data_IF_703094762943
#
_entry.id   IF_703094762943
#
_cell.length_a   1.000
_cell.length_b   1.000
_cell.length_c   1.000
_cell.angle_alpha   90.00
_cell.angle_beta   90.00
_cell.angle_gamma   90.00
#
_symmetry.space_group_name_H-M   'P 1'
#
loop_
_entity.id
_entity.type
_entity.pdbx_description
1 polymer ?
#
# COMPACT_ATOMS: atom_id res chain seq x y z
N UNK A 1 -18.58 10.77 -10.96
CA UNK A 1 -17.57 10.55 -11.13
C UNK A 1 -17.29 11.04 -11.63
N UNK A 2 -16.01 11.99 -11.60
CA UNK A 2 -15.12 13.47 -12.48
C UNK A 2 -14.68 12.69 -13.54
N UNK A 3 -15.44 13.22 -14.78
CA UNK A 3 -14.91 12.97 -16.15
C UNK A 3 -14.08 13.77 -17.05
N UNK A 4 -12.95 13.19 -17.40
CA UNK A 4 -11.86 13.62 -18.36
C UNK A 4 -12.26 13.68 -19.63
N UNK A 5 -12.47 14.73 -20.54
CA UNK A 5 -12.44 15.21 -21.92
C UNK A 5 -11.63 14.30 -22.94
N UNK A 6 -11.86 13.80 -23.87
CA UNK A 6 -11.30 13.62 -25.02
C UNK A 6 -9.79 12.67 -24.56
N UNK A 7 -10.52 11.57 -23.70
CA UNK A 7 -9.50 10.14 -23.03
C UNK A 7 -9.30 9.80 -23.75
N UNK A 8 -7.94 9.59 -24.69
CA UNK A 8 -7.49 8.35 -25.31
C UNK A 8 -6.69 7.68 -24.79
N UNK A 9 -6.71 6.43 -24.75
CA UNK A 9 -5.14 5.25 -24.13
C UNK A 9 -4.44 5.34 -25.28
N UNK A 10 -2.74 5.37 -24.84
CA UNK A 10 -1.81 5.55 -25.83
C UNK A 10 -1.94 3.95 -25.83
N UNK A 11 -0.28 3.89 -26.19
CA UNK A 11 0.25 1.91 -25.76
C UNK A 11 0.18 1.39 -24.54
N UNK A 12 -0.31 0.84 -24.23
CA UNK A 12 -0.65 -0.02 -22.53
C UNK A 12 -0.29 -1.85 -22.42
N UNK A 13 0.42 -2.13 -23.49
CA UNK A 13 0.69 -3.35 -23.37
C UNK A 13 2.37 -3.30 -23.89
N UNK A 14 3.55 -4.44 -23.40
CA UNK A 14 4.58 -4.58 -23.89
C UNK A 14 5.23 -3.41 -23.48
N UNK A 15 5.24 -2.46 -22.50
CA UNK A 15 6.00 -0.91 -21.73
C UNK A 15 7.28 -1.73 -21.67
N UNK A 16 7.65 -2.74 -21.44
CA UNK A 16 9.02 -3.23 -20.79
C UNK A 16 9.64 -2.87 -19.61
N UNK A 17 8.90 -2.70 -18.31
CA UNK A 17 9.36 -2.15 -17.23
C UNK A 17 9.93 -3.09 -16.18
N UNK A 18 11.04 -2.81 -15.89
CA UNK A 18 11.86 -3.44 -14.91
C UNK A 18 11.02 -3.64 -13.67
N UNK A 19 11.10 -5.03 -13.51
CA UNK A 19 10.21 -5.30 -12.26
C UNK A 19 11.52 -5.32 -10.40
N UNK A 20 11.11 -4.76 -9.78
CA UNK A 20 12.15 -4.72 -8.47
C UNK A 20 12.48 -6.11 -8.14
N UNK A 21 13.66 -6.14 -7.52
CA UNK A 21 14.12 -7.67 -6.90
C UNK A 21 13.60 -8.04 -5.62
N UNK A 22 12.75 -8.80 -5.31
CA UNK A 22 12.38 -9.87 -4.19
C UNK A 22 13.25 -10.79 -3.81
N UNK A 23 14.53 -11.22 -3.96
CA UNK A 23 15.24 -11.76 -3.49
C UNK A 23 15.92 -11.70 -2.15
N UNK A 24 15.67 -12.52 -0.96
CA UNK A 24 15.76 -12.02 0.18
C UNK A 24 17.41 -12.71 0.55
N UNK A 25 18.49 -12.21 0.42
CA UNK A 25 19.93 -12.16 0.71
C UNK A 25 19.82 -12.93 2.34
N UNK A 26 20.81 -13.37 2.50
CA UNK A 26 21.19 -13.87 4.24
C UNK A 26 21.45 -12.59 4.63
N UNK A 27 22.28 -11.83 4.45
CA UNK A 27 22.82 -9.96 5.09
C UNK A 27 21.83 -9.79 5.48
N UNK A 28 20.54 -9.69 5.05
CA UNK A 28 19.32 -9.18 5.54
C UNK A 28 18.57 -10.08 6.54
N UNK A 29 18.90 -11.30 6.62
CA UNK A 29 18.12 -11.85 7.83
C UNK A 29 19.47 -11.37 9.01
N UNK A 30 20.54 -11.63 9.21
CA UNK A 30 21.76 -11.58 10.25
C UNK A 30 21.27 -9.75 10.18
N UNK A 31 21.02 -8.71 9.65
CA UNK A 31 20.85 -7.58 9.87
C UNK A 31 19.56 -7.80 10.34
N UNK A 32 18.59 -8.06 10.20
CA UNK A 32 17.55 -8.21 11.18
C UNK A 32 17.87 -8.95 12.76
N UNK A 33 18.35 -9.94 12.68
CA UNK A 33 18.38 -10.66 13.68
C UNK A 33 19.34 -9.50 14.34
N UNK A 34 19.91 -9.23 14.33
CA UNK A 34 21.36 -8.27 14.99
C UNK A 34 20.32 -6.80 15.57
N UNK A 35 19.25 -6.18 14.76
CA UNK A 35 18.52 -5.45 15.35
C UNK A 35 17.64 -6.05 16.73
N UNK A 36 17.27 -7.50 16.30
CA UNK A 36 16.52 -7.95 17.51
C UNK A 36 17.05 -8.58 19.44
N UNK A 37 18.75 -8.43 18.55
CA UNK A 37 19.65 -8.85 19.56
C UNK A 37 19.74 -7.76 20.43
N UNK A 38 19.99 -6.43 19.76
CA UNK A 38 20.26 -5.13 20.29
C UNK A 38 19.16 -4.85 21.29
N UNK A 39 17.81 -5.34 20.57
CA UNK A 39 16.08 -4.47 21.64
C UNK A 39 15.98 -5.60 22.68
N UNK A 40 16.60 -6.75 22.45
CA UNK A 40 16.68 -7.38 23.42
C UNK A 40 17.79 -7.45 25.12
N UNK A 41 18.75 -6.81 24.39
CA UNK A 41 19.66 -6.38 25.63
C UNK A 41 19.17 -5.26 26.06
N UNK A 42 18.66 -4.14 25.35
CA UNK A 42 17.91 -2.58 25.99
C UNK A 42 16.74 -3.45 26.77
N UNK A 43 16.08 -3.80 26.56
CA UNK A 43 14.86 -4.50 27.61
C UNK A 43 15.84 -5.33 28.86
N UNK A 44 16.62 -6.19 28.48
CA UNK A 44 17.08 -6.68 29.89
C UNK A 44 18.31 -5.35 30.58
N UNK A 45 18.98 -4.89 29.89
CA UNK A 45 19.07 -3.45 30.71
C UNK A 45 18.21 -2.48 31.55
N UNK A 46 16.96 -2.05 30.77
CA UNK A 46 16.03 -1.60 31.30
C UNK A 46 15.62 -2.07 32.48
N UNK A 47 15.03 -3.79 32.67
CA UNK A 47 14.49 -4.65 33.86
C UNK A 47 15.95 -4.67 35.02
N UNK A 48 17.00 -4.44 34.20
CA UNK A 48 18.15 -4.57 35.71
C UNK A 48 18.48 -3.07 36.02
N UNK A 49 18.02 -1.70 35.45
CA UNK A 49 18.05 -0.34 36.16
C UNK A 49 19.49 -0.12 35.82
N UNK A 50 20.07 -0.67 34.46
CA UNK A 50 21.23 -0.54 34.40
C UNK A 50 21.51 0.27 32.98
N UNK A 51 22.28 1.14 32.91
CA UNK A 51 22.53 1.73 31.21
C UNK A 51 22.99 0.84 29.77
N UNK A 52 21.87 0.64 29.13
CA UNK A 52 22.03 -0.23 27.95
C UNK A 52 23.31 -0.02 27.32
N UNK A 53 24.13 1.18 27.86
CA UNK A 53 25.52 0.65 26.67
C UNK A 53 26.16 -0.24 27.58
N UNK A 54 26.34 -0.25 28.93
CA UNK A 54 26.99 -1.58 29.61
C UNK A 54 26.43 -3.29 28.98
N UNK A 55 25.36 -3.27 28.27
CA UNK A 55 24.58 -4.64 28.09
C UNK A 55 25.17 -4.60 26.86
N UNK A 56 24.91 -3.63 25.50
CA UNK A 56 25.35 -3.59 24.54
C UNK A 56 26.40 -4.02 23.93
N UNK A 57 27.74 -3.96 24.30
CA UNK A 57 28.95 -4.09 24.25
C UNK A 57 29.02 -5.52 24.22
N UNK A 58 28.51 -6.41 25.17
CA UNK A 58 28.80 -7.77 25.12
C UNK A 58 27.32 -8.88 24.67
N UNK A 59 26.51 -7.86 23.74
CA UNK A 59 24.95 -9.40 23.41
C UNK A 59 25.56 -9.21 21.85
N UNK A 60 26.05 -7.85 21.47
CA UNK A 60 25.87 -7.88 19.71
C UNK A 60 25.90 -9.62 19.54
N UNK A 61 26.95 -9.80 19.58
CA UNK A 61 27.38 -11.37 19.54
C UNK A 61 26.62 -13.14 19.91
N UNK A 62 26.38 -12.51 21.09
CA UNK A 62 25.56 -13.46 21.38
C UNK A 62 24.81 -14.40 20.84
N UNK A 63 23.91 -15.47 20.35
CA UNK A 63 23.00 -16.37 19.99
C UNK A 63 21.47 -15.69 21.20
N UNK A 64 20.61 -15.20 20.46
CA UNK A 64 19.12 -15.80 21.75
C UNK A 64 19.19 -16.66 22.14
N UNK A 65 18.73 -16.40 23.23
CA UNK A 65 18.19 -17.71 24.01
C UNK A 65 16.71 -18.14 23.44
N UNK A 66 16.21 -19.38 24.32
CA UNK A 66 14.84 -19.87 23.24
C UNK A 66 13.89 -18.98 24.19
N UNK A 67 14.12 -18.45 25.55
CA UNK A 67 13.40 -17.49 26.14
C UNK A 67 12.88 -16.09 25.28
N UNK A 68 14.12 -15.41 24.77
CA UNK A 68 14.10 -14.48 24.07
C UNK A 68 13.63 -14.61 22.84
N UNK A 69 13.46 -15.63 22.42
CA UNK A 69 13.31 -15.80 21.00
C UNK A 69 11.65 -16.00 20.97
N UNK A 70 11.11 -16.70 22.37
CA UNK A 70 9.63 -16.86 22.92
C UNK A 70 8.79 -15.35 22.90
N UNK A 71 9.56 -14.68 23.24
CA UNK A 71 9.31 -13.15 23.97
C UNK A 71 9.07 -12.18 22.21
N UNK A 72 10.14 -12.78 21.51
CA UNK A 72 9.89 -11.96 20.54
C UNK A 72 8.85 -12.72 19.52
N UNK A 73 8.83 -13.91 19.34
CA UNK A 73 8.32 -14.83 18.71
C UNK A 73 7.54 -15.76 19.10
N UNK A 74 5.95 -15.54 19.82
CA UNK A 74 5.36 -16.50 20.23
C UNK A 74 5.11 -18.27 19.90
N UNK A 75 5.76 -19.04 20.02
CA UNK A 75 5.24 -20.32 19.71
C UNK A 75 6.51 -20.80 18.78
N UNK A 76 7.74 -20.05 18.79
CA UNK A 76 9.09 -20.37 18.65
C UNK A 76 10.22 -20.86 19.52
N UNK A 77 11.22 -21.56 19.29
CA UNK A 77 11.81 -22.25 20.49
C UNK A 77 13.57 -22.14 19.83
N UNK A 78 14.08 -21.94 18.52
CA UNK A 78 15.46 -21.79 17.97
C UNK A 78 15.54 -20.96 17.04
N UNK A 79 16.48 -20.59 17.29
CA UNK A 79 17.50 -19.48 16.49
C UNK A 79 17.41 -19.78 14.87
N UNK A 80 17.06 -21.12 14.44
CA UNK A 80 16.81 -21.19 13.04
C UNK A 80 15.14 -21.32 12.48
N UNK A 81 14.61 -21.79 13.22
CA UNK A 81 13.05 -21.47 13.61
C UNK A 81 12.83 -19.87 13.53
N UNK A 82 13.48 -18.62 13.67
CA UNK A 82 13.43 -17.10 13.98
C UNK A 82 13.60 -16.78 12.60
N UNK A 83 15.19 -17.64 12.52
CA UNK A 83 15.41 -16.90 11.03
C UNK A 83 15.00 -17.02 9.52
N UNK A 84 13.96 -18.66 9.56
CA UNK A 84 12.97 -19.20 8.58
C UNK A 84 12.01 -17.97 8.71
N UNK A 85 11.38 -17.76 9.90
CA UNK A 85 10.47 -16.95 9.84
C UNK A 85 10.81 -15.61 9.61
N UNK A 86 11.94 -14.91 10.21
CA UNK A 86 12.45 -13.70 9.35
C UNK A 86 12.23 -13.14 8.08
N UNK A 87 12.82 -15.18 7.43
CA UNK A 87 13.41 -14.93 5.80
C UNK A 87 11.60 -14.54 5.36
N UNK A 88 10.61 -15.35 5.70
CA UNK A 88 9.40 -15.35 4.94
C UNK A 88 8.82 -13.68 5.22
N UNK A 89 9.03 -13.30 6.23
CA UNK A 89 8.42 -11.63 6.75
C UNK A 89 8.86 -10.94 6.18
N UNK A 90 10.43 -10.93 6.07
CA UNK A 90 11.53 -9.60 4.81
C UNK A 90 10.71 -9.64 3.01
N UNK A 91 10.59 -11.69 2.66
CA UNK A 91 10.54 -11.74 1.38
C UNK A 91 9.27 -10.93 1.51
N UNK A 92 7.49 -11.26 2.49
CA UNK A 92 6.29 -10.84 2.19
C UNK A 92 6.19 -9.48 1.88
N UNK A 93 7.16 -8.07 3.16
CA UNK A 93 7.58 -6.95 2.96
C UNK A 93 8.26 -6.38 1.66
N UNK A 94 8.88 -7.31 1.23
CA UNK A 94 9.54 -6.84 -0.46
C UNK A 94 8.88 -7.45 -1.76
N UNK A 95 7.93 -8.44 -1.11
CA UNK A 95 7.00 -8.78 -2.61
C UNK A 95 5.73 -7.35 -2.42
N UNK A 96 5.42 -7.04 -1.08
CA UNK A 96 4.28 -6.00 -1.28
C UNK A 96 5.00 -4.90 -1.89
N UNK A 97 6.11 -4.28 -1.13
CA UNK A 97 7.29 -3.30 -1.44
C UNK A 97 6.96 -3.39 -3.08
N UNK A 98 7.54 -4.28 -3.75
CA UNK A 98 8.09 -4.86 -4.94
C UNK A 98 6.71 -4.37 -5.77
N UNK A 99 5.02 -4.94 -5.09
CA UNK A 99 4.28 -4.60 -6.26
C UNK A 99 3.48 -3.50 -6.56
N UNK A 100 3.77 -2.60 -4.80
CA UNK A 100 3.57 -1.42 -5.22
C UNK A 100 4.18 -0.42 -5.34
N UNK A 101 5.73 0.02 -6.27
CA UNK A 101 6.33 0.15 -6.77
C UNK A 101 6.34 -0.17 -8.06
N UNK A 102 6.16 -1.03 -8.80
CA UNK A 102 5.56 -1.75 -9.88
C UNK A 102 4.82 -0.96 -10.45
N UNK A 103 3.56 -1.41 -9.77
CA UNK A 103 2.28 -0.52 -9.80
C UNK A 103 2.03 0.84 -9.81
N UNK A 104 3.23 1.93 -9.47
CA UNK A 104 3.39 3.26 -9.63
C UNK A 104 4.17 3.73 -10.38
N UNK A 105 4.94 2.91 -11.39
CA UNK A 105 5.94 3.06 -11.85
C UNK A 105 5.33 2.34 -13.81
N UNK A 106 4.50 1.46 -13.72
CA UNK A 106 3.28 1.09 -14.64
C UNK A 106 2.79 2.49 -15.19
N UNK A 107 1.65 2.78 -13.94
CA UNK A 107 0.63 3.85 -13.92
C UNK A 107 1.54 5.31 -14.45
N UNK A 108 2.10 5.58 -13.47
CA UNK A 108 3.63 7.06 -14.59
C UNK A 108 3.50 6.36 -15.74
N UNK A 109 4.08 4.96 -16.20
CA UNK A 109 4.62 5.24 -17.88
C UNK A 109 2.71 4.88 -19.00
N UNK A 110 1.94 4.58 -18.26
CA UNK A 110 0.49 4.42 -18.80
C UNK A 110 0.43 5.86 -19.37
N UNK A 111 0.00 6.95 -18.10
CA UNK A 111 -0.26 8.12 -17.99
C UNK A 111 0.27 8.94 -18.97
N UNK A 112 2.05 8.38 -18.81
CA UNK A 112 2.78 9.30 -20.10
C UNK A 112 2.14 9.24 -21.34
N UNK A 113 1.88 7.77 -21.97
CA UNK A 113 0.96 7.29 -23.32
C UNK A 113 -0.17 7.92 -23.42
N UNK A 114 -0.98 8.26 -22.73
CA UNK A 114 -2.27 9.03 -22.65
C UNK A 114 -2.40 10.29 -23.37
N UNK A 115 -3.65 10.46 -23.60
CA UNK A 115 -3.94 12.06 -24.36
C UNK A 115 -5.10 12.48 -23.72
N UNK A 116 -5.23 13.48 -22.99
CA UNK A 116 -6.16 13.89 -22.51
C UNK A 116 -6.35 15.54 -22.15
N UNK A 117 -7.76 15.66 -21.81
CA UNK A 117 -7.78 17.38 -21.04
C UNK A 117 -8.75 17.05 -19.56
N UNK A 118 -8.12 17.81 -18.59
CA UNK A 118 -8.94 17.95 -17.45
C UNK A 118 -10.21 18.88 -17.73
N UNK A 119 -11.09 18.82 -17.43
CA UNK A 119 -12.16 19.98 -17.23
C UNK A 119 -11.02 20.19 -15.50
N UNK A 120 -11.52 21.63 -15.62
CA UNK A 120 -10.69 22.53 -14.40
C UNK A 120 -11.33 22.04 -13.22
N UNK A 121 -12.95 22.91 -13.62
CA UNK A 121 -13.92 22.48 -12.45
C UNK A 121 -14.14 21.36 -11.68
N UNK A 122 -13.89 20.21 -12.33
CA UNK A 122 -13.84 18.86 -11.99
C UNK A 122 -12.34 18.38 -11.13
N UNK A 123 -10.83 18.71 -11.82
CA UNK A 123 -9.93 18.40 -11.17
C UNK A 123 -10.19 19.19 -9.98
N UNK A 124 -10.49 20.45 -9.34
CA UNK A 124 -10.72 21.31 -8.13
C UNK A 124 -11.57 20.65 -7.59
N UNK A 125 -12.46 20.22 -7.51
CA UNK A 125 -13.21 19.51 -6.75
C UNK A 125 -12.67 18.23 -6.45
N UNK A 126 -12.13 17.43 -7.37
CA UNK A 126 -11.02 16.08 -6.87
C UNK A 126 -10.39 16.40 -5.99
N UNK A 127 -9.11 17.97 -6.39
CA UNK A 127 -8.70 17.53 -5.24
C UNK A 127 -8.92 18.17 -3.44
N UNK A 128 -9.85 18.98 -3.69
CA UNK A 128 -10.81 19.02 -2.09
C UNK A 128 -11.70 17.73 -1.36
N UNK A 129 -11.55 16.80 -2.28
CA UNK A 129 -11.94 15.21 -2.11
C UNK A 129 -10.43 14.58 -1.47
N UNK A 130 -9.51 14.75 -2.14
CA UNK A 130 -8.35 14.50 -1.86
C UNK A 130 -7.38 14.65 -0.79
N UNK A 131 -7.60 16.15 -0.39
CA UNK A 131 -7.51 16.80 1.11
C UNK A 131 -8.72 16.29 1.84
N UNK A 132 -9.68 16.21 1.88
CA UNK A 132 -10.67 15.76 2.62
C UNK A 132 -10.27 14.46 3.62
N UNK A 133 -10.19 13.38 2.47
CA UNK A 133 -9.84 11.87 2.45
C UNK A 133 -8.38 12.00 3.51
N UNK A 134 -7.13 12.51 2.91
CA UNK A 134 -6.20 13.31 3.99
C UNK A 134 -5.99 13.22 5.12
N UNK A 135 -7.44 14.35 5.34
CA UNK A 135 -7.31 14.97 6.40
C UNK A 135 -8.22 13.94 7.64
N UNK A 136 -9.00 13.35 6.91
CA UNK A 136 -9.54 11.88 7.76
C UNK A 136 -8.81 10.75 8.32
N UNK A 137 -7.72 10.39 7.37
CA UNK A 137 -7.04 9.36 7.87
C UNK A 137 -5.84 9.76 8.75
N UNK A 138 -5.48 10.67 8.62
CA UNK A 138 -4.94 11.64 9.33
C UNK A 138 -5.04 11.66 11.10
N UNK A 139 -6.57 12.14 10.93
CA UNK A 139 -7.34 12.00 12.12
C UNK A 139 -7.26 10.26 13.03
N UNK A 140 -8.00 9.41 12.22
CA UNK A 140 -7.99 8.22 12.31
C UNK A 140 -6.69 7.26 12.39
N UNK A 141 -5.80 7.77 11.94
CA UNK A 141 -4.52 6.90 12.26
C UNK A 141 -3.26 7.06 13.35
N UNK A 142 -3.12 8.64 13.07
CA UNK A 142 -2.32 9.51 13.86
C UNK A 142 -3.28 9.93 14.97
N UNK A 143 -4.48 10.39 15.12
CA UNK A 143 -4.76 11.24 15.95
C UNK A 143 -4.19 12.35 15.67
N UNK A 144 -4.30 12.97 14.44
CA UNK A 144 -3.38 14.51 14.26
C UNK A 144 -4.44 15.43 13.35
N UNK A 145 -4.89 16.60 13.84
CA UNK A 145 -5.56 17.63 12.90
C UNK A 145 -4.40 18.37 11.92
N UNK A 146 -5.32 18.34 10.53
CA UNK A 146 -4.14 18.64 9.37
C UNK A 146 -3.77 20.11 9.74
N UNK A 147 -3.94 21.07 10.45
CA UNK A 147 -3.27 22.63 10.50
C UNK A 147 -2.07 22.06 10.84
N UNK A 148 -1.77 20.70 12.18
CA UNK A 148 -0.46 20.53 13.05
C UNK A 148 0.17 20.07 11.74
N UNK A 149 -0.67 19.22 11.20
CA UNK A 149 0.67 18.39 9.87
C UNK A 149 1.26 19.61 9.22
N UNK A 150 0.14 20.49 8.44
CA UNK A 150 1.00 21.55 7.89
C UNK A 150 2.27 22.47 8.46
N UNK A 151 1.38 22.74 9.78
CA UNK A 151 2.60 23.24 10.07
C UNK A 151 4.04 22.25 10.74
N UNK A 152 3.81 21.20 10.88
CA UNK A 152 5.33 20.21 10.85
C UNK A 152 6.01 20.15 9.80
N UNK A 153 5.02 20.35 8.84
CA UNK A 153 6.01 20.61 7.76
C UNK A 153 6.20 21.71 6.80
N UNK A 154 5.95 23.01 7.32
CA UNK A 154 6.18 24.07 7.43
C UNK A 154 5.49 24.34 5.35
N UNK A 155 4.61 23.84 5.03
CA UNK A 155 3.39 24.16 4.07
C UNK A 155 2.04 24.88 4.74
N UNK A 156 1.76 25.70 3.48
CA UNK A 156 0.31 26.26 3.78
C UNK A 156 -0.37 25.62 3.20
N UNK A 157 -1.73 26.11 3.24
CA UNK A 157 -2.69 24.97 2.78
C UNK A 157 -2.85 25.12 1.50
N UNK A 158 -2.38 26.25 0.72
CA UNK A 158 -2.71 26.61 -0.63
C UNK A 158 -1.79 25.79 -1.55
N UNK A 159 -0.08 25.53 -1.22
CA UNK A 159 0.88 24.70 -1.30
C UNK A 159 0.24 22.87 -1.45
N UNK A 160 -0.56 22.56 -0.22
CA UNK A 160 -0.77 21.40 -0.01
C UNK A 160 -1.86 20.96 -1.05
N UNK A 161 -2.72 21.80 -1.38
CA UNK A 161 -4.02 22.02 -2.53
C UNK A 161 -3.47 21.48 -3.41
N UNK A 162 -2.26 22.01 -4.33
CA UNK A 162 -1.90 21.69 -5.37
C UNK A 162 -1.53 20.52 -5.47
N UNK A 163 -0.96 20.04 -4.11
CA UNK A 163 -0.40 18.53 -4.20
C UNK A 163 -1.23 17.22 -4.51
N UNK A 164 -2.25 17.85 -3.55
CA UNK A 164 -3.90 17.16 -3.89
C UNK A 164 -4.43 17.72 -5.24
N UNK A 165 -4.31 18.49 -5.98
CA UNK A 165 -4.71 18.81 -7.35
C UNK A 165 -3.75 17.49 -8.06
N UNK A 166 -2.72 17.36 -7.79
CA UNK A 166 -1.76 16.77 -8.69
C UNK A 166 -2.21 15.32 -8.65
N UNK A 167 -2.65 14.93 -7.14
CA UNK A 167 -2.51 13.76 -6.76
C UNK A 167 -4.75 13.16 -7.29
N UNK A 168 -5.31 13.94 -7.24
CA UNK A 168 -6.64 14.03 -8.06
C UNK A 168 -6.37 13.72 -9.27
N UNK A 169 -5.21 14.35 -10.17
CA UNK A 169 -5.10 14.00 -11.78
C UNK A 169 -4.74 12.87 -11.81
N UNK A 170 -3.78 12.23 -11.17
CA UNK A 170 -3.41 11.13 -10.73
C UNK A 170 -4.12 9.72 -10.98
N UNK A 171 -4.91 10.18 -10.05
CA UNK A 171 -6.49 9.64 -9.66
C UNK A 171 -7.05 9.21 -10.86
N UNK A 172 -7.67 10.24 -11.57
CA UNK A 172 -8.37 10.20 -12.31
C UNK A 172 -7.97 9.74 -13.44
N UNK A 173 -6.72 10.29 -14.12
CA UNK A 173 -6.29 9.37 -15.08
C UNK A 173 -5.90 8.24 -14.61
N UNK A 174 -5.82 7.43 -13.52
CA UNK A 174 -5.49 6.33 -13.55
C UNK A 174 -6.88 5.09 -13.43
N UNK A 175 -8.03 5.68 -13.06
CA UNK A 175 -9.23 5.42 -13.41
C UNK A 175 -9.62 5.47 -14.94
N UNK A 176 -9.68 6.31 -15.16
CA UNK A 176 -9.97 5.84 -16.90
C UNK A 176 -8.86 5.48 -18.03
N UNK A 177 -7.62 5.16 -16.99
CA UNK A 177 -6.95 3.72 -17.83
C UNK A 177 -7.88 2.55 -17.59
N UNK A 178 -7.92 2.33 -16.25
CA UNK A 178 -8.20 1.14 -15.94
C UNK A 178 -9.95 0.72 -16.63
N UNK A 179 -10.93 1.80 -16.57
CA UNK A 179 -12.08 1.45 -16.81
C UNK A 179 -12.15 1.25 -18.42
N UNK A 180 -11.17 1.98 -19.40
CA UNK A 180 -10.84 1.03 -20.57
C UNK A 180 -10.22 -0.04 -20.79
N UNK A 181 -9.30 -0.53 -19.94
CA UNK A 181 -8.64 -1.57 -20.24
C UNK A 181 -10.05 -2.84 -19.64
N UNK A 182 -10.62 -2.49 -18.69
CA UNK A 182 -11.85 -3.16 -18.39
C UNK A 182 -12.69 -3.93 -19.34
N UNK A 183 -13.54 -2.64 -20.88
CA UNK A 183 -13.96 -2.23 -21.93
C UNK A 183 -13.09 -3.36 -22.80
N UNK A 184 -11.75 -3.33 -22.58
CA UNK A 184 -11.43 -3.22 -24.04
C UNK A 184 -10.87 -4.55 -24.31
N UNK A 185 -10.69 -5.28 -22.73
CA UNK A 185 -10.22 -6.62 -22.86
C UNK A 185 -11.40 -7.68 -22.16
N UNK A 186 -12.25 -7.00 -21.76
CA UNK A 186 -13.41 -7.72 -20.82
C UNK A 186 -13.67 -7.96 -20.28
N UNK A 187 -12.75 -7.83 -19.28
CA UNK A 187 -12.55 -8.00 -17.60
C UNK A 187 -13.63 -8.28 -17.05
N UNK A 188 -14.47 -9.19 -16.44
CA UNK A 188 -15.40 -9.57 -15.76
C UNK A 188 -15.26 -10.14 -14.54
N UNK A 189 -15.99 -9.88 -13.29
CA UNK A 189 -16.32 -10.57 -12.60
C UNK A 189 -17.26 -11.54 -13.06
N UNK A 190 -17.02 -13.33 -12.13
CA UNK A 190 -17.46 -14.52 -12.32
C UNK A 190 -18.76 -14.15 -11.10
N UNK A 191 -19.61 -15.14 -11.33
CA UNK A 191 -20.77 -14.58 -10.20
C UNK A 191 -20.48 -14.88 -9.10
N UNK A 192 -19.09 -16.16 -8.69
CA UNK A 192 -18.77 -16.35 -7.43
C UNK A 192 -18.59 -15.33 -6.73
N UNK A 193 -17.26 -14.09 -7.24
CA UNK A 193 -16.83 -13.19 -7.00
C UNK A 193 -17.88 -12.45 -6.33
N UNK A 194 -18.57 -12.03 -7.40
CA UNK A 194 -19.90 -11.10 -7.24
C UNK A 194 -20.93 -11.60 -5.46
N UNK A 195 -21.15 -13.11 -5.72
CA UNK A 195 -21.62 -13.32 -4.80
C UNK A 195 -21.09 -13.58 -3.31
N UNK A 196 -19.59 -13.75 -3.03
CA UNK A 196 -18.67 -13.61 -2.06
C UNK A 196 -18.57 -11.61 -1.92
N UNK A 197 -18.35 -11.27 -2.75
CA UNK A 197 -18.67 -9.82 -1.85
C UNK A 197 -19.95 -9.12 -1.44
N UNK A 198 -21.10 -9.83 -2.07
CA UNK A 198 -22.66 -9.53 -1.39
C UNK A 198 -22.45 -10.30 0.32
N UNK A 199 -22.14 -11.78 0.45
CA UNK A 199 -21.78 -12.16 1.66
C UNK A 199 -20.85 -11.03 2.70
N UNK A 200 -19.93 -10.86 2.14
CA UNK A 200 -19.18 -9.87 3.12
C UNK A 200 -19.76 -8.29 3.47
N UNK A 201 -20.14 -8.03 2.09
CA UNK A 201 -20.91 -6.64 2.88
C UNK A 201 -22.66 -7.03 3.76
N UNK A 202 -23.26 -7.69 3.71
CA UNK A 202 -23.94 -8.31 4.61
C UNK A 202 -23.37 -8.87 6.00
N UNK A 203 -21.77 -9.16 5.89
CA UNK A 203 -21.63 -9.57 7.30
C UNK A 203 -21.08 -8.22 8.32
N UNK A 204 -20.86 -7.52 7.68
CA UNK A 204 -19.89 -6.30 7.92
C UNK A 204 -20.83 -5.07 8.26
N UNK A 205 -21.71 -5.38 8.03
CA UNK A 205 -23.11 -3.76 7.99
C UNK A 205 -24.33 -4.50 8.68
N UNK A 206 -24.66 -4.15 9.74
CA UNK A 206 -25.84 -3.89 9.92
C UNK A 206 -26.71 -3.42 9.57
N UNK A 207 -27.94 -4.11 9.25
CA UNK A 207 -28.81 -3.27 8.45
C UNK A 207 -28.33 -2.28 7.63
N UNK A 208 -28.31 -1.94 6.75
CA UNK A 208 -28.08 -0.50 6.27
C UNK A 208 -29.86 -0.60 5.04
N UNK A 209 -29.91 0.39 4.60
CA UNK A 209 -31.31 1.09 3.72
C UNK A 209 -30.83 0.27 2.70
N UNK A 210 -31.69 -0.40 1.59
CA UNK A 210 -31.74 -1.06 0.38
C UNK A 210 -31.04 -0.39 -0.45
N UNK A 211 -30.94 0.83 -0.57
CA UNK A 211 -30.55 1.84 -1.53
C UNK A 211 -29.19 2.03 -1.35
N UNK A 212 -28.66 2.27 0.00
CA UNK A 212 -27.49 1.82 0.39
C UNK A 212 -26.12 0.92 0.13
N UNK A 213 -27.29 -0.18 0.27
CA UNK A 213 -26.39 -1.38 -0.46
C UNK A 213 -26.29 -1.79 -1.75
N UNK A 214 -26.73 -1.39 -2.31
CA UNK A 214 -26.64 -1.96 -4.16
C UNK A 214 -25.76 -0.59 -4.43
N UNK A 215 -25.41 0.81 -3.94
CA UNK A 215 -24.25 1.29 -4.39
C UNK A 215 -22.90 0.99 -3.68
N UNK A 216 -22.97 0.32 -2.22
CA UNK A 216 -21.99 -0.19 -1.66
C UNK A 216 -21.28 -1.32 -2.11
N UNK A 217 -22.01 -2.20 -2.90
CA UNK A 217 -22.02 -3.14 -3.90
C UNK A 217 -21.23 -2.65 -5.16
N UNK A 218 -22.28 -1.92 -5.85
CA UNK A 218 -21.65 -1.32 -7.28
C UNK A 218 -20.36 -0.81 -6.99
N UNK A 219 -20.28 -0.07 -5.68
CA UNK A 219 -18.35 0.38 -5.44
C UNK A 219 -17.07 -0.89 -5.59
N UNK A 220 -17.91 -2.02 -4.23
CA UNK A 220 -17.15 -2.96 -4.03
C UNK A 220 -16.76 -3.84 -5.41
N UNK A 221 -17.75 -3.85 -6.44
CA UNK A 221 -17.35 -4.64 -7.72
C UNK A 221 -16.54 -3.46 -8.92
N UNK A 222 -16.37 -2.65 -8.70
CA UNK A 222 -15.89 -1.41 -9.56
C UNK A 222 -14.45 -1.25 -9.26
N UNK A 223 -14.11 -1.42 -7.52
CA UNK A 223 -12.73 -1.96 -6.76
C UNK A 223 -12.12 -3.18 -7.58
N UNK A 224 -13.13 -4.52 -7.28
CA UNK A 224 -12.73 -5.30 -8.11
C UNK A 224 -12.40 -5.95 -8.99
N UNK A 225 -12.89 -5.36 -10.26
CA UNK A 225 -12.45 -5.12 -12.03
C UNK A 225 -11.60 -4.11 -12.48
N UNK A 226 -11.01 -3.19 -11.08
CA UNK A 226 -9.87 -2.63 -11.10
C UNK A 226 -8.70 -2.96 -10.77
N UNK A 227 -9.26 -3.68 -9.42
CA UNK A 227 -7.52 -4.01 -9.13
C UNK A 227 -7.49 -5.80 -10.15
N UNK A 228 -8.48 -6.65 -11.06
CA UNK A 228 -8.04 -7.46 -11.88
C UNK A 228 -7.18 -6.39 -12.79
N UNK A 229 -7.85 -5.57 -13.87
CA UNK A 229 -6.85 -4.63 -14.67
C UNK A 229 -5.53 -4.32 -14.42
N UNK A 230 -5.51 -4.34 -13.02
CA UNK A 230 -3.88 -3.65 -12.52
C UNK A 230 -2.99 -4.71 -12.71
N UNK A 231 -3.39 -5.79 -12.41
CA UNK A 231 -3.24 -7.53 -12.51
C UNK A 231 -2.87 -7.60 -13.79
N UNK A 232 -3.79 -7.77 -14.86
CA UNK A 232 -3.97 -7.79 -16.09
C UNK A 232 -2.46 -6.73 -16.93
N UNK A 233 -2.11 -5.55 -16.37
CA UNK A 233 -1.39 -4.54 -16.69
C UNK A 233 -0.07 -5.23 -16.01
N UNK A 234 -0.08 -5.62 -14.86
CA UNK A 234 1.40 -5.31 -14.68
C UNK A 234 1.55 -7.07 -15.30
N UNK A 235 1.39 -7.69 -15.29
CA UNK A 235 1.58 -9.18 -15.89
C UNK A 235 1.73 -9.02 -17.56
N UNK A 236 1.23 -8.38 -17.92
CA UNK A 236 1.32 -7.71 -19.68
C UNK A 236 2.37 -6.40 -20.07
N UNK A 237 3.58 -6.05 -19.02
CA UNK A 237 4.56 -4.78 -19.05
C UNK A 237 5.51 -5.32 -18.38
N UNK A 238 5.67 -5.98 -17.11
CA UNK A 238 6.61 -6.54 -16.28
C UNK A 238 7.26 -7.06 -17.25
N UNK A 239 8.76 -7.16 -16.59
CA UNK A 239 9.67 -8.12 -17.19
C UNK A 239 10.96 -8.15 -15.36
N UNK A 240 11.01 -9.44 -15.65
CA UNK A 240 11.88 -10.29 -14.41
C UNK A 240 13.66 -9.74 -14.97
#
# INVERSE_FOLDING_TARGET
MMTMKNFQLGRYTGLNIKSFSTNTKDEEIDEALAYLRNAAAEQEAECLGVPAFHVQEQSAERPLSPGEIQEIAPGLHTLDELKEKLREVIHWHKVNRQKQADTLILFQRLIAECTYEYDAEELDKGAQVVYKEFAAELRANDGMEMIVYLIGKKLTAEEFLLECREEAARRIARNAILDLVITREGIQLTEQEKQHLSEKLEKNIGQPQPEGQEAMLSEAETFLLRHKATEYLLQANMIN
#
